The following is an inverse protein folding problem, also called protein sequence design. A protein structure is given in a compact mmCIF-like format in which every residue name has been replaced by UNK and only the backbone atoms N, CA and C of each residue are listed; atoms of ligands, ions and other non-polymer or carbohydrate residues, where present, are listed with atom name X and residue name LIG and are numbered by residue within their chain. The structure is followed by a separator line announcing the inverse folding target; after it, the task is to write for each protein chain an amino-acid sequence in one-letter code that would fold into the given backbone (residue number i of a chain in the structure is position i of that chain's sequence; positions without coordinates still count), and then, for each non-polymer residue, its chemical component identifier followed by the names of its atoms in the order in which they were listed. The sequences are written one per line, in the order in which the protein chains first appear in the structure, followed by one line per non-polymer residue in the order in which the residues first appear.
data_IF_561636069642
#
_entry.id   IF_561636069642
#
_cell.length_a   1.000
_cell.length_b   1.000
_cell.length_c   1.000
_cell.angle_alpha   90.00
_cell.angle_beta   90.00
_cell.angle_gamma   90.00
#
_symmetry.space_group_name_H-M   'P 1'
#
loop_
_entity.id
_entity.type
_entity.pdbx_description
1 polymer ?
#
# COMPACT_ATOMS: atom_id res chain seq x y z
N UNK A 1 -22.81 32.31 14.20
CA UNK A 1 -21.48 32.02 14.57
C UNK A 1 -22.08 30.78 14.67
N UNK A 2 -20.19 30.02 14.43
CA UNK A 2 -19.81 28.85 14.99
C UNK A 2 -19.23 28.47 16.48
N UNK A 3 -19.68 27.89 17.39
CA UNK A 3 -19.58 27.97 18.25
C UNK A 3 -18.50 25.96 18.23
N UNK A 4 -17.19 26.14 18.94
CA UNK A 4 -16.92 24.98 19.14
C UNK A 4 -16.65 24.18 20.42
N UNK A 5 -17.60 23.13 20.60
CA UNK A 5 -17.87 22.62 21.48
C UNK A 5 -16.24 21.45 21.96
N UNK A 6 -15.77 21.65 22.81
CA UNK A 6 -14.47 20.83 22.74
C UNK A 6 -14.83 19.92 24.52
N UNK A 7 -15.10 18.74 24.13
CA UNK A 7 -15.45 17.45 25.18
C UNK A 7 -14.54 16.33 25.34
N UNK A 8 -13.85 16.47 26.87
CA UNK A 8 -12.59 15.32 27.22
C UNK A 8 -11.45 15.79 26.24
N UNK A 9 -10.89 16.68 26.89
CA UNK A 9 -9.50 17.07 26.78
C UNK A 9 -8.76 16.02 27.47
N UNK A 10 -7.82 15.43 27.33
CA UNK A 10 -6.54 14.74 27.84
C UNK A 10 -5.43 15.30 27.56
N UNK A 11 -4.59 15.79 28.45
CA UNK A 11 -3.25 15.77 28.52
C UNK A 11 -2.38 14.35 28.60
N UNK A 12 -1.66 14.26 28.07
CA UNK A 12 -0.53 13.06 28.47
C UNK A 12 0.62 13.93 28.08
N UNK A 13 1.93 13.28 28.92
CA UNK A 13 3.10 12.86 28.59
C UNK A 13 3.42 12.67 27.69
N UNK A 14 4.22 13.64 26.34
CA UNK A 14 5.30 12.80 25.34
C UNK A 14 5.88 11.93 26.01
N UNK A 15 6.17 10.60 25.32
CA UNK A 15 6.83 9.71 25.77
C UNK A 15 8.28 10.15 25.59
N UNK A 16 9.89 9.93 25.97
CA UNK A 16 10.74 10.02 25.89
C UNK A 16 11.07 9.47 24.29
N UNK A 17 11.32 8.00 24.38
CA UNK A 17 11.19 6.95 23.39
C UNK A 17 10.38 6.58 22.78
N UNK A 18 9.48 6.87 21.48
CA UNK A 18 8.14 6.17 21.22
C UNK A 18 8.63 6.22 19.53
N UNK A 19 8.74 5.13 18.78
CA UNK A 19 8.74 5.32 17.24
C UNK A 19 7.53 4.44 16.88
N UNK A 20 7.11 5.00 15.93
CA UNK A 20 5.93 4.28 15.09
C UNK A 20 5.84 3.73 13.72
N UNK A 21 5.17 2.60 13.40
CA UNK A 21 5.35 2.66 11.89
C UNK A 21 3.67 3.44 11.81
N UNK A 22 3.60 4.14 10.33
CA UNK A 22 2.46 4.43 9.75
C UNK A 22 1.73 3.76 9.49
N UNK A 23 0.52 3.60 8.72
CA UNK A 23 -0.27 2.55 8.02
C UNK A 23 -0.02 3.12 6.75
N UNK A 24 0.89 3.32 6.49
CA UNK A 24 1.24 3.31 5.13
C UNK A 24 2.93 2.53 4.72
N UNK A 25 2.23 1.54 4.48
CA UNK A 25 2.84 0.17 3.82
C UNK A 25 3.29 0.15 2.68
N UNK A 26 4.32 -0.69 1.90
CA UNK A 26 4.32 -0.72 0.33
C UNK A 26 5.38 -1.87 -0.21
N UNK A 27 4.75 -2.59 -0.71
CA UNK A 27 5.61 -3.84 -1.69
C UNK A 27 6.53 -3.05 -2.99
N UNK A 28 5.82 -1.72 -3.57
CA UNK A 28 6.29 -1.23 -4.93
C UNK A 28 6.89 0.31 -4.51
N UNK A 29 6.31 0.89 -5.26
CA UNK A 29 6.96 2.46 -5.94
C UNK A 29 6.18 3.61 -4.07
N UNK A 30 6.84 3.61 -3.27
CA UNK A 30 6.20 4.87 -2.23
C UNK A 30 6.03 6.23 -2.59
N UNK A 31 6.55 6.47 -4.11
CA UNK A 31 6.26 7.49 -5.11
C UNK A 31 4.61 7.59 -5.49
N UNK A 32 4.70 6.45 -6.12
CA UNK A 32 3.33 6.27 -6.59
C UNK A 32 1.88 7.02 -5.93
N UNK A 33 1.99 7.66 -4.83
CA UNK A 33 0.83 8.02 -4.33
C UNK A 33 -0.10 7.91 -4.81
N UNK A 34 -1.56 7.24 -4.23
CA UNK A 34 -2.89 7.41 -4.53
C UNK A 34 -3.28 5.79 -5.28
N UNK A 35 -2.34 4.84 -5.97
CA UNK A 35 -2.26 3.48 -6.06
C UNK A 35 -2.46 2.26 -5.19
N UNK A 36 -3.70 1.49 -4.84
CA UNK A 36 -3.93 0.46 -3.77
C UNK A 36 -2.73 -0.02 -4.54
N UNK A 37 -1.91 -1.15 -3.18
CA UNK A 37 -1.28 -2.27 -3.38
C UNK A 37 -1.99 -3.59 -4.19
N UNK A 38 -0.78 -4.20 -4.62
CA UNK A 38 -1.26 -5.24 -4.99
C UNK A 38 -1.84 -6.26 -4.44
N UNK A 39 -3.45 -6.89 -4.33
CA UNK A 39 -3.71 -7.64 -3.82
C UNK A 39 -3.23 -9.22 -4.46
N UNK A 40 -3.68 -9.06 -5.59
CA UNK A 40 -3.14 -10.54 -6.35
C UNK A 40 -1.80 -10.30 -6.99
N UNK A 41 -1.19 -11.21 -6.90
CA UNK A 41 0.14 -10.76 -8.41
C UNK A 41 1.01 -11.88 -8.58
N UNK A 42 0.96 -12.16 -10.40
CA UNK A 42 2.03 -13.50 -10.69
C UNK A 42 3.35 -13.31 -10.47
N UNK A 43 3.41 -14.26 -9.36
CA UNK A 43 4.75 -15.41 -9.33
C UNK A 43 6.09 -14.65 -10.70
N UNK A 44 5.86 -15.04 -11.47
CA UNK A 44 6.92 -14.14 -12.90
C UNK A 44 6.66 -12.39 -13.08
N UNK A 45 5.97 -11.94 -12.54
CA UNK A 45 5.48 -10.56 -12.49
C UNK A 45 6.30 -9.62 -11.27
N UNK A 46 6.25 -10.36 -10.27
CA UNK A 46 6.91 -10.10 -9.41
C UNK A 46 8.49 -9.45 -9.63
N UNK A 47 9.04 -8.36 -9.45
CA UNK A 47 10.48 -7.63 -9.61
C UNK A 47 11.26 -8.70 -8.93
N UNK A 48 12.27 -8.73 -9.12
CA UNK A 48 13.24 -9.26 -8.41
C UNK A 48 13.84 -8.49 -6.76
N UNK A 49 13.86 -7.82 -7.48
CA UNK A 49 14.26 -6.74 -6.22
C UNK A 49 13.36 -5.73 -5.15
N UNK A 50 12.05 -6.75 -5.22
CA UNK A 50 10.70 -6.32 -4.47
C UNK A 50 11.47 -6.33 -3.07
N UNK A 51 10.64 -5.02 -2.68
CA UNK A 51 11.23 -4.65 -1.03
C UNK A 51 10.31 -4.20 -0.60
N UNK A 52 9.61 -4.39 0.51
CA UNK A 52 8.42 -4.28 1.69
C UNK A 52 8.94 -3.28 2.57
N UNK A 53 8.63 -1.97 2.54
CA UNK A 53 8.45 -0.73 3.26
C UNK A 53 7.92 -0.49 4.01
N UNK A 54 8.19 0.71 4.92
CA UNK A 54 6.87 1.57 6.24
C UNK A 54 7.68 2.91 5.93
N UNK A 55 6.53 3.61 6.07
CA UNK A 55 7.13 4.87 6.82
C UNK A 55 7.09 4.92 8.05
N UNK A 56 8.34 5.24 9.28
CA UNK A 56 8.21 5.57 10.31
C UNK A 56 8.66 6.50 10.84
N UNK A 57 8.38 6.64 12.31
CA UNK A 57 8.00 8.10 12.98
C UNK A 57 8.94 8.12 14.18
N UNK A 58 9.55 8.78 14.92
CA UNK A 58 9.50 9.43 15.83
C UNK A 58 8.34 10.35 16.61
N UNK A 59 8.08 9.56 17.21
CA UNK A 59 6.78 10.50 17.51
C UNK A 59 6.98 10.79 19.80
N UNK A 60 8.32 10.20 19.87
CA UNK A 60 8.70 10.42 21.18
C UNK A 60 9.91 12.41 21.05
N UNK A 61 10.40 12.30 22.24
CA UNK A 61 11.19 13.84 22.20
C UNK A 61 12.06 13.70 22.55
N UNK A 62 12.87 12.02 22.67
CA UNK A 62 14.47 11.97 22.27
C UNK A 62 14.99 11.14 20.93
N UNK A 63 15.90 11.56 20.62
CA UNK A 63 16.31 11.02 19.20
C UNK A 63 16.70 9.40 19.35
N UNK A 64 16.32 9.03 18.19
CA UNK A 64 16.56 7.24 18.38
C UNK A 64 17.77 6.71 17.15
N UNK A 65 18.53 5.77 18.10
CA UNK A 65 19.86 5.21 17.64
C UNK A 65 19.10 3.84 16.91
N UNK A 66 19.53 3.13 16.34
CA UNK A 66 19.84 2.14 15.53
C UNK A 66 18.06 1.56 14.54
N UNK A 67 17.87 2.80 14.51
CA UNK A 67 16.19 2.55 14.13
C UNK A 67 16.33 1.14 12.78
N UNK A 68 15.40 -0.13 13.22
CA UNK A 68 15.55 -0.63 12.17
C UNK A 68 14.46 -1.36 11.92
N UNK A 69 13.77 -1.51 10.34
CA UNK A 69 12.41 -2.39 10.56
C UNK A 69 13.01 -3.73 10.14
N UNK A 70 11.90 -4.37 10.41
CA UNK A 70 12.18 -5.78 10.16
C UNK A 70 10.86 -6.45 9.96
N UNK A 71 11.27 -6.94 8.70
CA UNK A 71 10.37 -7.87 7.36
C UNK A 71 10.05 -8.94 7.36
N UNK A 72 9.13 -9.61 8.35
CA UNK A 72 8.81 -11.20 8.03
C UNK A 72 7.89 -11.40 7.24
N UNK A 73 8.45 -12.15 6.47
CA UNK A 73 7.16 -12.89 5.45
C UNK A 73 7.95 -14.66 5.19
N UNK A 74 7.06 -15.67 5.06
CA UNK A 74 6.56 -17.29 4.72
C UNK A 74 7.90 -17.61 5.95
N UNK A 75 8.08 -17.38 7.28
CA UNK A 75 8.79 -17.44 8.00
C UNK A 75 10.16 -16.83 8.38
N UNK A 76 10.82 -15.96 6.97
CA UNK A 76 12.16 -15.60 6.78
C UNK A 76 11.83 -14.16 7.47
N UNK A 77 12.50 -13.70 8.33
CA UNK A 77 13.07 -11.64 8.49
C UNK A 77 13.79 -11.53 7.48
N UNK A 78 13.94 -10.51 6.68
CA UNK A 78 14.85 -9.42 6.44
C UNK A 78 14.59 -7.96 7.20
N UNK A 79 15.91 -7.29 7.37
CA UNK A 79 16.03 -6.49 8.05
C UNK A 79 16.51 -5.05 6.95
N UNK A 80 15.67 -3.80 7.15
CA UNK A 80 16.42 -2.51 6.88
C UNK A 80 17.96 -2.15 7.27
N UNK A 81 18.63 -1.33 6.50
CA UNK A 81 19.78 -0.60 7.13
C UNK A 81 19.06 -0.38 8.56
N UNK A 82 19.83 0.07 9.71
CA UNK A 82 20.14 0.82 10.54
C UNK A 82 20.15 2.46 10.21
N UNK A 83 19.14 3.60 11.05
CA UNK A 83 19.12 5.17 10.38
C UNK A 83 19.35 5.07 11.94
N UNK A 84 19.34 6.27 12.11
CA UNK A 84 19.54 7.52 13.19
C UNK A 84 17.86 8.29 13.30
N UNK A 85 16.80 8.29 14.13
CA UNK A 85 15.46 8.96 13.71
C UNK A 85 15.23 10.10 14.88
N UNK A 86 16.02 11.06 14.15
CA UNK A 86 15.78 12.61 14.93
C UNK A 86 14.32 12.68 16.03
N UNK A 87 14.14 13.23 16.82
CA UNK A 87 12.72 14.05 17.33
C UNK A 87 12.05 14.71 16.32
N UNK A 88 10.80 14.18 16.21
CA UNK A 88 9.40 14.90 15.07
C UNK A 88 9.81 14.64 13.88
N UNK A 89 10.65 13.32 13.28
CA UNK A 89 11.12 13.60 11.91
C UNK A 89 10.41 12.18 11.49
N UNK A 90 10.68 11.88 10.09
CA UNK A 90 9.94 10.66 9.58
C UNK A 90 11.05 10.19 8.43
N UNK A 91 11.21 8.83 8.31
CA UNK A 91 11.83 8.18 7.68
C UNK A 91 10.87 7.52 6.39
N UNK A 92 11.09 6.42 5.13
CA UNK A 92 10.57 4.82 5.05
C UNK A 92 11.57 4.45 5.03
N UNK A 93 11.77 2.73 6.01
CA UNK A 93 12.37 2.12 5.75
C UNK A 93 11.75 0.74 5.17
N UNK A 94 12.91 0.25 4.39
CA UNK A 94 12.47 -1.30 3.99
C UNK A 94 13.36 -2.28 3.95
N UNK A 95 13.15 -3.40 3.74
CA UNK A 95 13.88 -4.39 3.77
C UNK A 95 13.41 -5.65 2.24
N UNK A 96 14.43 -6.37 1.37
CA UNK A 96 14.42 -7.10 0.71
C UNK A 96 13.18 -8.33 0.86
N UNK A 97 12.05 -8.87 0.18
CA UNK A 97 11.40 -9.75 0.23
C UNK A 97 10.96 -10.63 -1.03
N UNK A 98 11.17 -11.76 -1.13
CA UNK A 98 11.36 -12.29 -2.68
C UNK A 98 10.47 -13.51 -2.18
N UNK A 99 8.56 -13.54 -2.52
CA UNK A 99 8.08 -14.55 -2.47
C UNK A 99 8.86 -15.62 -3.64
N UNK A 100 8.55 -16.97 -3.65
CA UNK A 100 8.92 -17.70 -3.71
C UNK A 100 7.74 -19.02 -4.58
N UNK A 101 6.24 -18.86 -3.81
CA UNK A 101 5.48 -19.96 -3.96
C UNK A 101 4.26 -19.25 -4.13
N UNK A 102 3.27 -19.93 -5.26
CA UNK A 102 1.88 -19.51 -5.05
C UNK A 102 1.24 -19.41 -3.60
N UNK A 103 0.49 -18.44 -3.45
CA UNK A 103 -0.71 -18.48 -2.36
C UNK A 103 -0.40 -17.55 -1.42
N UNK A 104 -1.46 -17.44 -0.72
CA UNK A 104 -1.26 -16.25 0.05
C UNK A 104 0.02 -15.80 0.85
N UNK A 105 0.39 -14.55 1.63
CA UNK A 105 1.31 -13.96 1.93
C UNK A 105 1.16 -12.93 2.66
N UNK A 106 1.39 -13.38 3.98
CA UNK A 106 1.41 -12.18 5.44
C UNK A 106 2.61 -11.84 4.99
N UNK A 107 2.80 -10.18 5.28
CA UNK A 107 3.65 -9.39 5.66
C UNK A 107 4.00 -9.04 6.58
N UNK A 108 5.23 -9.14 7.89
CA UNK A 108 4.74 -8.49 8.89
C UNK A 108 5.81 -7.31 9.37
N UNK A 109 5.27 -6.51 9.85
CA UNK A 109 6.36 -5.44 10.13
C UNK A 109 6.70 -4.94 11.31
N UNK A 110 7.88 -5.20 11.89
CA UNK A 110 8.55 -4.75 13.63
C UNK A 110 9.40 -3.42 13.13
N UNK A 111 9.10 -2.72 14.00
CA UNK A 111 10.23 -1.40 14.39
C UNK A 111 11.13 -1.79 15.21
N UNK A 112 12.16 -1.73 15.37
CA UNK A 112 12.86 -1.64 16.38
C UNK A 112 14.12 -0.68 16.84
N UNK A 113 14.59 -0.07 17.70
CA UNK A 113 15.65 0.69 18.07
C UNK A 113 16.52 0.65 19.43
N UNK A 114 17.68 1.20 19.81
CA UNK A 114 18.59 0.92 20.61
C UNK A 114 17.40 1.50 21.80
N UNK A 115 17.26 2.05 22.40
CA UNK A 115 16.20 2.83 23.45
C UNK A 115 14.96 1.74 23.38
N UNK A 116 14.34 1.48 24.90
CA UNK A 116 13.34 0.87 25.36
C UNK A 116 11.89 1.45 24.35
N UNK A 117 11.46 1.45 23.58
CA UNK A 117 9.92 1.72 23.13
C UNK A 117 9.10 1.60 24.60
N UNK A 118 8.74 2.68 24.52
CA UNK A 118 7.32 3.11 25.76
C UNK A 118 6.33 2.43 25.35
N UNK A 119 5.87 2.67 23.68
CA UNK A 119 4.72 2.39 23.43
C UNK A 119 4.51 1.48 22.36
N UNK A 120 5.33 0.09 21.80
CA UNK A 120 5.66 -1.00 21.40
C UNK A 120 4.49 -1.39 20.79
N UNK A 121 3.42 -1.02 20.88
CA UNK A 121 1.84 -1.69 19.96
C UNK A 121 1.82 -0.67 19.23
N UNK A 122 2.67 0.11 19.13
CA UNK A 122 2.61 1.18 17.26
C UNK A 122 3.44 1.50 16.60
N UNK A 123 4.76 -0.26 17.10
CA UNK A 123 5.64 -0.58 16.54
C UNK A 123 5.77 -1.76 15.26
N UNK A 124 4.20 -2.13 15.06
CA UNK A 124 4.07 -3.42 14.62
C UNK A 124 2.61 -2.98 13.63
N UNK A 125 3.29 -3.76 12.52
CA UNK A 125 2.23 -3.30 11.12
C UNK A 125 1.91 -4.54 10.30
N UNK A 126 0.57 -5.21 9.47
CA UNK A 126 0.93 -5.89 8.79
C UNK A 126 -0.06 -5.88 7.49
N UNK A 127 0.47 -6.64 6.36
CA UNK A 127 -0.52 -6.49 5.36
C UNK A 127 -0.11 -8.10 5.00
N UNK A 128 -1.03 -8.13 3.66
CA UNK A 128 -0.87 -9.46 2.60
C UNK A 128 -1.63 -9.26 1.30
N UNK A 129 -0.85 -9.88 0.79
CA UNK A 129 -1.25 -10.18 -1.08
C UNK A 129 -1.16 -12.44 -1.36
N UNK A 130 -1.62 -12.15 -2.38
CA UNK A 130 -1.97 -13.68 -3.11
C UNK A 130 -0.26 -13.88 -3.90
N UNK A 131 0.04 -14.71 -4.25
CA UNK A 131 0.81 -14.86 -5.38
C UNK A 131 0.46 -15.54 -6.02
N UNK A 132 0.07 -15.51 -7.33
CA UNK A 132 -0.77 -16.28 -8.21
C UNK A 132 -0.11 -16.84 -9.48
N UNK A 133 -0.60 -17.61 -9.92
CA UNK A 133 -0.14 -18.10 -11.33
C UNK A 133 -0.31 -16.88 -12.98
N UNK A 134 -1.64 -16.53 -12.90
CA UNK A 134 -1.65 -15.69 -13.91
C UNK A 134 -2.82 -14.39 -13.34
N UNK A 135 -3.40 -14.26 -12.33
CA UNK A 135 -3.96 -13.07 -11.89
C UNK A 135 -3.36 -11.72 -11.43
N UNK A 136 -3.50 -10.68 -11.82
CA UNK A 136 -3.20 -9.28 -10.95
C UNK A 136 -4.75 -8.91 -10.37
N UNK A 137 -4.32 -8.06 -9.15
CA UNK A 137 -5.86 -7.69 -8.58
C UNK A 137 -4.96 -6.28 -8.03
N UNK A 138 -5.61 -5.10 -8.24
CA UNK A 138 -4.97 -4.06 -7.27
C UNK A 138 -6.20 -3.63 -6.39
N UNK A 139 -6.47 -4.62 -5.75
CA UNK A 139 -7.70 -4.95 -4.68
C UNK A 139 -7.59 -5.59 -3.98
N UNK A 140 -8.12 -5.87 -2.38
CA UNK A 140 -8.12 -6.59 -1.57
C UNK A 140 -9.36 -7.87 -1.49
N UNK A 141 -10.07 -7.77 -2.95
CA UNK A 141 -11.17 -8.73 -3.18
C UNK A 141 -12.26 -8.67 -2.75
N UNK A 142 -12.08 -6.93 -1.55
CA UNK A 142 -13.36 -6.74 -0.95
C UNK A 142 -13.61 -5.33 -1.87
N UNK A 143 -15.52 -5.53 -2.20
CA UNK A 143 -16.23 -4.10 -2.29
C UNK A 143 -16.73 -3.34 -1.42
N UNK A 144 -15.84 -2.39 -1.07
CA UNK A 144 -16.29 -1.28 -0.36
C UNK A 144 -17.16 0.00 -0.32
N UNK A 145 -16.65 0.03 -2.34
CA UNK A 145 -17.54 1.23 -2.52
C UNK A 145 -17.76 1.27 -3.91
N UNK A 146 -18.69 1.77 -4.85
CA UNK A 146 -19.11 1.92 -5.89
C UNK A 146 -18.56 3.13 -6.32
N UNK A 147 -18.05 3.62 -7.54
CA UNK A 147 -18.14 4.57 -8.35
C UNK A 147 -18.81 5.22 -8.55
N UNK A 148 -18.95 6.31 -8.13
CA UNK A 148 -20.24 7.42 -7.55
C UNK A 148 -20.79 7.37 -9.63
N UNK A 149 -21.91 6.80 -10.13
CA UNK A 149 -22.67 7.61 -11.00
C UNK A 149 -23.63 8.51 -11.12
N UNK A 150 -23.39 9.46 -11.19
CA UNK A 150 -25.23 10.81 -10.63
C UNK A 150 -26.00 10.24 -11.90
N UNK A 151 -25.52 9.73 -12.90
CA UNK A 151 -26.49 9.25 -13.94
C UNK A 151 -26.20 9.88 -14.98
N UNK A 152 -25.41 10.99 -15.07
CA UNK A 152 -24.96 12.31 -15.78
C UNK A 152 -24.31 12.06 -16.60
N UNK A 153 -23.29 11.59 -15.82
CA UNK A 153 -21.82 11.44 -16.85
C UNK A 153 -21.05 10.18 -16.83
N UNK A 154 -20.62 9.90 -18.05
CA UNK A 154 -19.49 8.57 -17.99
C UNK A 154 -18.40 8.87 -17.12
N UNK A 155 -17.97 7.48 -16.16
CA UNK A 155 -17.08 7.58 -15.28
C UNK A 155 -15.60 6.66 -15.88
N UNK A 156 -14.21 6.94 -15.84
CA UNK A 156 -13.79 6.20 -16.42
C UNK A 156 -12.95 5.84 -14.88
N UNK A 157 -12.26 4.53 -14.55
CA UNK A 157 -11.78 4.37 -13.86
C UNK A 157 -10.54 3.50 -14.50
N UNK A 158 -9.18 3.65 -13.46
CA UNK A 158 -8.09 2.72 -13.91
C UNK A 158 -7.31 2.46 -13.00
N UNK A 159 -6.22 1.33 -13.39
CA UNK A 159 -5.56 0.78 -12.39
C UNK A 159 -4.25 0.61 -13.57
N UNK A 160 -3.17 1.01 -12.54
CA UNK A 160 -1.84 0.56 -13.56
C UNK A 160 -1.34 -0.38 -12.86
N UNK A 161 -0.72 -1.44 -13.70
CA UNK A 161 0.28 -2.22 -13.20
C UNK A 161 1.52 -2.60 -13.98
N UNK A 162 2.26 -3.00 -12.94
CA UNK A 162 3.62 -2.87 -13.53
C UNK A 162 3.99 -4.46 -14.45
N UNK A 163 4.82 -4.91 -15.20
CA UNK A 163 4.70 -5.74 -16.55
C UNK A 163 6.22 -6.38 -16.00
N UNK A 164 7.08 -6.90 -16.05
CA UNK A 164 8.21 -7.13 -15.82
C UNK A 164 8.99 -7.99 -16.63
N UNK A 165 8.23 -9.32 -17.60
CA UNK A 165 8.34 -10.11 -18.47
C UNK A 165 7.08 -9.60 -18.98
N UNK A 166 7.32 -10.37 -20.54
CA UNK A 166 6.31 -10.19 -21.33
C UNK A 166 5.11 -10.90 -20.91
N UNK A 167 4.02 -10.56 -21.41
CA UNK A 167 2.99 -11.16 -20.89
C UNK A 167 1.82 -11.07 -21.96
N UNK A 168 0.95 -12.10 -22.06
CA UNK A 168 -0.46 -12.19 -22.86
C UNK A 168 -1.90 -11.52 -21.77
N UNK A 169 -2.60 -10.78 -21.67
CA UNK A 169 -3.27 -10.93 -21.34
C UNK A 169 -4.76 -11.75 -21.81
N UNK A 170 -5.22 -12.14 -20.91
CA UNK A 170 -6.77 -12.92 -22.08
C UNK A 170 -7.66 -12.46 -21.56
N UNK A 171 -8.05 -11.58 -20.07
CA UNK A 171 -9.42 -11.36 -19.50
C UNK A 171 -9.20 -10.06 -18.72
N UNK A 172 -10.20 -9.62 -18.41
CA UNK A 172 -10.06 -8.61 -17.62
C UNK A 172 -11.42 -8.49 -16.89
N UNK A 173 -11.29 -9.15 -15.66
CA UNK A 173 -12.26 -9.24 -14.64
C UNK A 173 -12.95 -7.50 -14.02
N UNK A 174 -14.01 -7.38 -14.41
CA UNK A 174 -14.96 -6.22 -13.81
C UNK A 174 -15.60 -6.68 -12.27
N UNK A 175 -15.01 -6.30 -11.60
CA UNK A 175 -16.39 -6.51 -10.18
C UNK A 175 -17.75 -5.28 -10.50
N UNK A 176 -18.89 -5.97 -10.30
CA UNK A 176 -20.00 -5.05 -10.70
C UNK A 176 -20.59 -5.32 -9.20
N UNK A 177 -21.02 -4.39 -8.54
CA UNK A 177 -22.01 -4.45 -7.33
C UNK A 177 -23.41 -4.65 -7.28
N UNK A 178 -23.60 -5.23 -6.55
CA UNK A 178 -25.00 -5.52 -6.56
C UNK A 178 -26.23 -3.89 -5.78
N UNK A 179 -27.13 -4.26 -6.78
CA UNK A 179 -28.18 -3.20 -7.14
C UNK A 179 -27.81 -2.33 -8.46
N UNK A 180 -26.69 -2.80 -9.32
CA UNK A 180 -26.16 -2.02 -10.69
C UNK A 180 -27.53 -1.60 -11.50
N UNK A 181 -27.85 -1.17 -11.98
CA UNK A 181 -28.94 -0.89 -13.37
C UNK A 181 -28.58 -1.90 -13.97
N UNK A 182 -29.17 -3.15 -14.43
CA UNK A 182 -29.41 -3.89 -15.69
C UNK A 182 -29.41 -3.34 -16.67
N UNK A 183 -28.48 -3.59 -17.89
CA UNK A 183 -28.26 -2.99 -19.04
C UNK A 183 -27.36 -1.83 -19.25
N UNK A 184 -26.57 -1.92 -17.91
CA UNK A 184 -25.21 -0.52 -17.65
C UNK A 184 -24.39 -1.25 -18.33
N UNK A 185 -23.68 -0.37 -19.79
CA UNK A 185 -22.57 -1.07 -20.40
C UNK A 185 -21.49 -0.18 -19.84
N UNK A 186 -20.60 -1.70 -19.45
CA UNK A 186 -18.93 -1.67 -19.06
C UNK A 186 -18.00 -1.98 -20.11
N UNK A 187 -17.38 -0.77 -20.50
CA UNK A 187 -16.15 -0.81 -21.33
C UNK A 187 -14.56 -1.13 -21.07
N UNK A 188 -13.85 -1.67 -21.01
CA UNK A 188 -12.87 -2.14 -20.43
C UNK A 188 -11.76 -1.75 -21.71
N UNK A 189 -10.57 -1.01 -21.58
CA UNK A 189 -9.34 -1.00 -22.38
C UNK A 189 -7.86 -1.53 -21.60
N UNK A 190 -7.10 -1.85 -22.42
CA UNK A 190 -5.73 -2.01 -22.16
C UNK A 190 -5.28 -1.09 -22.63
N UNK A 191 -3.87 -0.17 -21.94
CA UNK A 191 -3.17 0.86 -22.53
C UNK A 191 -2.00 1.01 -21.84
N UNK A 192 -1.26 1.19 -22.58
CA UNK A 192 0.41 1.07 -22.79
C UNK A 192 0.34 2.52 -21.97
N UNK A 193 1.21 2.84 -21.31
CA UNK A 193 1.78 3.81 -20.51
C UNK A 193 1.76 4.80 -21.23
N UNK A 194 2.89 4.82 -22.48
CA UNK A 194 3.06 5.17 -23.77
C UNK A 194 2.13 6.12 -24.36
N UNK A 195 1.02 5.27 -24.34
CA UNK A 195 0.27 5.68 -25.62
C UNK A 195 -0.94 6.67 -24.65
N UNK A 196 -0.99 7.03 -23.71
CA UNK A 196 -1.57 7.25 -22.48
C UNK A 196 -1.07 8.30 -22.67
N UNK A 197 0.05 8.93 -22.93
CA UNK A 197 1.33 10.36 -22.21
C UNK A 197 0.78 10.68 -23.48
N UNK A 198 0.99 10.52 -24.68
CA UNK A 198 1.38 10.88 -26.26
C UNK A 198 -0.35 11.06 -26.99
N UNK A 199 -1.22 10.44 -26.84
CA UNK A 199 -2.37 11.04 -27.29
C UNK A 199 -2.84 11.88 -27.37
N UNK A 200 -2.43 12.54 -26.01
CA UNK A 200 -3.68 13.27 -25.26
C UNK A 200 -5.23 13.62 -25.42
N UNK A 201 -5.63 12.70 -26.30
CA UNK A 201 -6.41 12.02 -26.32
C UNK A 201 -7.67 11.36 -25.70
N UNK A 202 -8.63 12.40 -24.61
CA UNK A 202 -9.59 12.39 -23.86
C UNK A 202 -10.56 11.53 -24.53
N UNK A 203 -10.67 10.42 -24.56
CA UNK A 203 -11.92 9.33 -25.33
C UNK A 203 -13.02 9.60 -24.33
N UNK A 204 -13.64 10.60 -25.18
CA UNK A 204 -14.82 11.62 -25.13
C UNK A 204 -15.51 11.34 -26.09
N UNK A 205 -16.42 10.52 -26.56
CA UNK A 205 -17.59 9.92 -27.43
C UNK A 205 -18.42 9.87 -26.88
#
# INVERSE_FOLDING_TARGET
GYSWEIDDIKVYDTPANDTRIDNYLSYTDFERTGYYEYGAWPLTQIPADLAAAAKVYNVGYEDQTNVTLGVTAAGTTAYSSAIMLAYATADTLSAAYMPSALGPVAVEYTLTADAVDENPENNMASQSFSVTDLSWGRDDGVSTAAAPGDGTDDYITMSLFDIVEDVVVYAIDVAIMDGSEAGTSVITHLFDMFDWNDSGEQYGG
#
